data_IF_160754233128
#
_entry.id   IF_160754233128
#
_cell.length_a   1.000
_cell.length_b   1.000
_cell.length_c   1.000
_cell.angle_alpha   90.00
_cell.angle_beta   90.00
_cell.angle_gamma   90.00
#
_symmetry.space_group_name_H-M   'P 1'
#
loop_
_entity.id
_entity.type
_entity.pdbx_description
1 polymer ?
#
# COMPACT_ATOMS: atom_id res chain seq x y z
N UNK A 1 -17.37 22.20 -14.20
CA UNK A 1 -18.21 22.10 -13.26
C UNK A 1 -18.51 20.40 -12.65
N UNK A 2 -18.53 20.28 -11.67
CA UNK A 2 -18.81 18.90 -11.00
C UNK A 2 -19.93 18.45 -11.56
N UNK A 3 -20.55 17.04 -11.62
CA UNK A 3 -21.62 16.98 -12.38
C UNK A 3 -22.31 16.63 -11.16
N UNK A 4 -23.87 16.03 -11.31
CA UNK A 4 -24.47 16.08 -10.12
C UNK A 4 -24.12 14.55 -9.15
N UNK A 5 -24.59 14.54 -7.81
CA UNK A 5 -24.09 13.67 -7.05
C UNK A 5 -24.23 12.81 -7.45
N UNK A 6 -23.27 11.54 -7.78
CA UNK A 6 -23.59 10.23 -8.44
C UNK A 6 -23.60 8.74 -6.97
N UNK A 7 -24.32 8.06 -6.79
CA UNK A 7 -24.48 6.94 -5.89
C UNK A 7 -23.34 5.96 -6.10
N UNK A 8 -22.43 5.58 -5.14
CA UNK A 8 -22.18 4.18 -5.87
C UNK A 8 -20.52 4.84 -4.95
N UNK A 9 -19.72 3.69 -5.24
CA UNK A 9 -17.96 3.52 -4.61
C UNK A 9 -17.13 3.82 -5.87
N UNK A 10 -16.48 4.79 -5.90
CA UNK A 10 -15.26 5.16 -6.97
C UNK A 10 -14.28 4.76 -6.35
N UNK A 11 -13.16 4.08 -7.06
CA UNK A 11 -11.95 3.76 -6.97
C UNK A 11 -10.65 4.51 -7.96
N UNK A 12 -9.82 5.13 -6.99
CA UNK A 12 -8.82 5.68 -7.57
C UNK A 12 -7.29 4.88 -7.40
N UNK A 13 -6.84 4.15 -8.27
CA UNK A 13 -5.64 3.55 -8.43
C UNK A 13 -4.15 4.27 -9.17
N UNK A 14 -3.22 4.48 -7.74
CA UNK A 14 -1.80 5.18 -8.33
C UNK A 14 -1.03 4.55 -8.93
N UNK A 15 -0.88 4.94 -9.64
CA UNK A 15 0.46 4.72 -10.68
C UNK A 15 1.95 4.11 -10.18
N UNK A 16 2.51 3.14 -10.22
CA UNK A 16 3.66 2.34 -9.50
C UNK A 16 4.15 1.08 -10.34
N UNK A 17 4.25 0.81 -11.64
CA UNK A 17 4.72 -0.51 -12.39
C UNK A 17 4.25 -1.89 -11.26
N UNK A 18 5.41 -2.17 -11.12
CA UNK A 18 5.51 -3.54 -10.32
C UNK A 18 4.58 -3.38 -8.76
N UNK A 19 4.09 -2.52 -8.03
CA UNK A 19 3.65 -2.40 -6.84
C UNK A 19 2.01 -2.31 -7.35
N UNK A 20 1.38 -2.92 -8.80
CA UNK A 20 0.00 -2.46 -9.00
C UNK A 20 -0.59 -3.70 -8.50
N UNK A 21 0.16 -4.97 -8.15
CA UNK A 21 0.33 -5.84 -7.51
C UNK A 21 -0.96 -5.67 -5.75
N UNK A 22 -0.34 -4.95 -5.09
CA UNK A 22 -0.88 -4.30 -3.86
C UNK A 22 -2.42 -3.81 -4.52
N UNK A 23 -2.68 -3.08 -5.36
CA UNK A 23 -4.05 -2.65 -6.03
C UNK A 23 -5.19 -4.21 -5.58
N UNK A 24 -4.65 -5.27 -6.43
CA UNK A 24 -5.22 -6.50 -6.33
C UNK A 24 -5.48 -7.15 -4.91
N UNK A 25 -4.81 -6.74 -3.98
CA UNK A 25 -5.03 -7.28 -2.63
C UNK A 25 -5.92 -6.20 -2.08
N UNK A 26 -5.80 -4.92 -1.98
CA UNK A 26 -7.26 -4.64 -1.76
C UNK A 26 -8.01 -4.50 -2.43
N UNK A 27 -8.37 -4.77 -3.63
CA UNK A 27 -9.27 -5.12 -4.33
C UNK A 27 -10.62 -6.08 -3.69
N UNK A 28 -9.60 -7.31 -3.98
CA UNK A 28 -9.63 -8.55 -3.40
C UNK A 28 -10.89 -8.60 -1.53
N UNK A 29 -9.89 -7.66 -0.94
CA UNK A 29 -10.79 -7.75 0.10
C UNK A 29 -12.02 -6.82 0.20
N UNK A 30 -12.02 -5.87 -0.52
CA UNK A 30 -13.02 -4.75 -1.01
C UNK A 30 -14.59 -5.58 -1.48
N UNK A 31 -14.21 -6.58 -2.42
CA UNK A 31 -14.91 -7.51 -2.89
C UNK A 31 -15.47 -8.18 -2.37
N UNK A 32 -14.76 -9.21 -1.37
CA UNK A 32 -15.13 -10.16 -0.28
C UNK A 32 -15.88 -9.80 0.69
N UNK A 33 -15.54 -8.43 1.23
CA UNK A 33 -16.36 -7.83 2.30
C UNK A 33 -17.95 -7.54 1.42
N UNK A 34 -18.27 -7.61 0.21
CA UNK A 34 -19.62 -7.37 -0.77
C UNK A 34 -19.56 -6.00 -1.17
N UNK A 35 -18.57 -5.22 -1.18
CA UNK A 35 -18.39 -3.57 -1.78
C UNK A 35 -18.30 -3.76 -3.46
N UNK A 36 -18.44 -3.11 -4.05
CA UNK A 36 -19.00 -2.74 -5.34
C UNK A 36 -18.01 -1.86 -5.95
N UNK A 37 -17.74 -1.55 -6.92
CA UNK A 37 -16.88 -0.18 -7.91
C UNK A 37 -17.54 -0.51 -8.91
N UNK A 38 -18.51 1.15 -8.65
CA UNK A 38 -19.39 1.91 -9.82
C UNK A 38 -18.62 2.75 -10.53
N UNK A 39 -17.04 3.15 -10.11
CA UNK A 39 -16.27 3.55 -11.44
C UNK A 39 -14.99 3.65 -10.93
N UNK A 40 -14.00 2.99 -11.81
CA UNK A 40 -12.60 3.23 -11.34
C UNK A 40 -12.03 3.79 -12.25
N UNK A 41 -10.69 4.62 -11.63
CA UNK A 41 -9.87 5.68 -12.72
C UNK A 41 -8.45 5.04 -11.84
N UNK A 42 -7.52 5.23 -13.10
CA UNK A 42 -5.97 5.19 -12.46
C UNK A 42 -5.05 5.76 -13.76
N UNK A 43 -4.10 5.19 -12.94
CA UNK A 43 -2.82 5.94 -14.23
C UNK A 43 -1.76 4.70 -14.66
N UNK A 44 -1.23 4.49 -15.51
CA UNK A 44 -0.46 3.41 -15.57
C UNK A 44 -0.66 2.38 -14.80
N UNK A 45 0.06 0.99 -14.01
CA UNK A 45 -0.02 0.15 -13.76
C UNK A 45 -1.71 0.10 -12.84
N UNK A 46 -2.08 1.33 -12.76
CA UNK A 46 -3.45 1.70 -11.89
C UNK A 46 -4.91 1.60 -13.07
N UNK A 47 -4.55 2.27 -14.22
CA UNK A 47 -5.34 2.15 -15.22
C UNK A 47 -5.70 0.66 -16.00
N UNK A 48 -4.16 -0.05 -15.79
CA UNK A 48 -4.06 -1.12 -16.45
C UNK A 48 -5.19 -2.35 -15.60
N UNK A 49 -5.06 -2.38 -14.48
CA UNK A 49 -5.80 -3.39 -13.42
C UNK A 49 -7.20 -1.98 -13.03
N UNK A 50 -7.37 -1.26 -13.06
CA UNK A 50 -8.41 -0.47 -13.26
C UNK A 50 -9.49 -1.40 -14.24
N UNK A 51 -9.13 -1.17 -15.64
CA UNK A 51 -9.53 -2.40 -16.75
C UNK A 51 -10.34 -3.53 -16.19
N UNK A 52 -9.26 -3.87 -15.95
CA UNK A 52 -9.53 -5.61 -15.69
C UNK A 52 -10.44 -5.03 -14.34
N UNK A 53 -10.60 -4.47 -13.64
CA UNK A 53 -11.53 -4.41 -12.27
C UNK A 53 -12.98 -3.70 -12.69
N UNK A 54 -12.86 -2.82 -13.74
CA UNK A 54 -14.11 -2.48 -14.62
C UNK A 54 -14.97 -2.87 -14.87
N UNK A 55 -13.91 -3.84 -16.16
CA UNK A 55 -14.73 -4.95 -16.78
C UNK A 55 -15.46 -5.88 -16.24
N UNK A 56 -15.33 -6.37 -14.87
CA UNK A 56 -15.87 -6.94 -14.21
C UNK A 56 -15.02 -8.68 -14.19
N UNK A 57 -13.54 -8.77 -14.51
CA UNK A 57 -12.64 -10.08 -14.67
C UNK A 57 -11.57 -9.62 -13.78
N UNK A 58 -11.88 -9.33 -12.08
CA UNK A 58 -10.94 -9.57 -11.15
C UNK A 58 -10.34 -10.87 -11.19
N UNK A 59 -10.99 -11.74 -10.89
CA UNK A 59 -10.20 -13.41 -11.20
C UNK A 59 -9.44 -13.77 -12.36
N UNK A 60 -9.67 -13.07 -13.28
CA UNK A 60 -8.23 -13.62 -14.23
C UNK A 60 -7.17 -12.40 -13.57
N UNK A 61 -7.32 -10.88 -13.51
CA UNK A 61 -6.91 -10.19 -13.21
C UNK A 61 -5.34 -10.72 -12.10
N UNK A 62 -6.11 -10.93 -10.97
CA UNK A 62 -5.82 -11.21 -9.68
C UNK A 62 -4.73 -12.38 -10.03
N UNK A 63 -5.28 -13.69 -10.52
CA UNK A 63 -5.20 -14.84 -11.01
C UNK A 63 -3.07 -14.45 -12.03
N UNK A 64 -3.27 -14.14 -12.88
CA UNK A 64 -2.49 -13.41 -13.77
C UNK A 64 -0.94 -12.74 -12.68
N UNK A 65 -1.52 -11.66 -11.60
CA UNK A 65 -0.74 -11.59 -10.61
C UNK A 65 0.31 -12.57 -10.03
N UNK A 66 -0.23 -13.37 -9.63
CA UNK A 66 -0.40 -14.94 -8.94
C UNK A 66 1.20 -15.36 -10.02
N UNK A 67 0.90 -15.85 -10.94
CA UNK A 67 1.64 -16.12 -12.48
C UNK A 67 2.81 -15.02 -12.74
N UNK A 68 2.67 -13.89 -12.71
CA UNK A 68 3.43 -12.56 -13.42
C UNK A 68 5.14 -12.95 -12.89
N UNK A 69 6.15 -12.70 -13.69
CA UNK A 69 7.60 -12.68 -13.89
C UNK A 69 7.85 -11.76 -14.52
N UNK A 70 8.81 -10.89 -14.51
CA UNK A 70 9.47 -9.89 -15.26
C UNK A 70 9.79 -9.87 -17.18
N UNK A 71 10.23 -11.63 -16.98
CA UNK A 71 10.35 -12.16 -18.78
C UNK A 71 8.75 -12.55 -19.17
N UNK A 72 7.76 -12.42 -18.34
CA UNK A 72 6.12 -12.43 -19.18
C UNK A 72 6.06 -10.91 -19.62
N UNK A 73 6.78 -9.81 -18.97
CA UNK A 73 6.42 -8.78 -19.60
C UNK A 73 7.48 -7.67 -20.36
N UNK A 74 8.65 -8.12 -20.29
CA UNK A 74 10.15 -7.77 -20.64
C UNK A 74 10.63 -8.62 -21.77
N UNK A 75 11.53 -8.22 -22.79
CA UNK A 75 12.47 -8.90 -23.78
C UNK A 75 13.47 -8.61 -22.88
N UNK A 76 13.60 -9.30 -21.90
CA UNK A 76 15.09 -9.31 -21.36
C UNK A 76 16.04 -10.49 -20.88
N UNK A 77 17.03 -10.37 -21.22
CA UNK A 77 17.78 -11.77 -20.28
C UNK A 77 17.70 -12.17 -19.02
N UNK A 78 18.32 -13.00 -18.64
CA UNK A 78 18.48 -13.14 -16.79
C UNK A 78 19.31 -12.33 -16.28
N UNK A 79 20.68 -12.00 -16.97
CA UNK A 79 21.80 -11.25 -16.60
C UNK A 79 21.32 -9.66 -16.81
N UNK A 80 20.52 -9.28 -18.00
CA UNK A 80 19.74 -7.73 -17.79
C UNK A 80 18.86 -8.21 -16.91
N UNK A 81 18.13 -8.56 -16.30
CA UNK A 81 17.09 -8.77 -15.02
C UNK A 81 17.83 -8.55 -13.98
N UNK A 82 18.72 -9.57 -13.51
CA UNK A 82 19.59 -9.37 -12.22
C UNK A 82 20.37 -7.74 -12.47
N UNK A 83 20.96 -7.35 -13.76
CA UNK A 83 21.84 -5.81 -13.43
C UNK A 83 20.74 -4.83 -13.07
N UNK A 84 19.72 -4.94 -13.55
CA UNK A 84 18.37 -4.23 -13.44
C UNK A 84 17.98 -4.01 -12.15
N UNK A 85 17.55 -5.38 -11.16
CA UNK A 85 17.41 -5.90 -9.98
C UNK A 85 18.27 -4.81 -8.92
N UNK A 86 20.12 -4.98 -9.15
CA UNK A 86 21.15 -4.88 -8.51
C UNK A 86 21.10 -2.72 -8.35
N UNK A 87 20.91 -2.17 -10.14
CA UNK A 87 20.63 -0.54 -10.16
C UNK A 87 19.43 -0.61 -9.19
N UNK A 88 19.37 -0.27 -7.55
CA UNK A 88 18.34 0.45 -7.29
C UNK A 88 18.06 1.75 -7.91
N UNK A 89 17.45 1.53 -8.94
CA UNK A 89 17.22 2.71 -10.21
C UNK A 89 17.30 4.41 -9.28
N UNK A 90 17.90 5.17 -9.52
CA UNK A 90 18.10 6.44 -8.52
C UNK A 90 17.38 7.27 -8.51
N UNK A 91 16.37 7.44 -7.93
CA UNK A 91 15.07 7.94 -7.78
C UNK A 91 15.48 9.92 -8.62
N UNK A 92 16.99 10.00 -8.19
CA UNK A 92 17.02 11.52 -8.78
C UNK A 92 17.66 11.11 -10.23
N UNK A 93 17.75 10.31 -11.09
CA UNK A 93 18.29 10.07 -12.51
C UNK A 93 16.84 10.44 -13.64
N UNK A 94 15.65 9.61 -12.82
CA UNK A 94 14.06 9.97 -13.01
C UNK A 94 13.63 11.20 -13.55
N UNK A 95 13.59 11.59 -12.51
CA UNK A 95 13.53 12.69 -12.00
C UNK A 95 14.69 13.96 -13.06
N UNK A 96 15.65 13.54 -13.36
CA UNK A 96 16.63 14.25 -14.37
C UNK A 96 16.21 14.22 -15.52
N UNK A 97 15.67 12.67 -16.03
CA UNK A 97 15.24 12.29 -17.68
C UNK A 97 13.99 12.90 -17.50
N UNK A 98 13.07 13.34 -16.45
CA UNK A 98 11.80 13.73 -16.50
C UNK A 98 11.79 15.16 -17.05
N UNK A 99 12.80 16.02 -16.60
CA UNK A 99 12.73 17.35 -17.50
C UNK A 99 13.48 17.64 -18.42
N UNK A 100 14.11 16.59 -19.08
CA UNK A 100 14.87 16.57 -20.52
C UNK A 100 13.93 15.84 -21.48
N UNK A 101 12.65 16.02 -21.72
CA UNK A 101 11.68 15.56 -22.73
C UNK A 101 11.88 15.22 -23.89
N UNK A 102 13.07 16.63 -24.58
CA UNK A 102 13.40 16.41 -25.69
C UNK A 102 14.09 15.52 -26.04
N UNK A 103 15.06 14.48 -25.44
CA UNK A 103 16.11 13.57 -25.73
C UNK A 103 15.97 12.53 -25.97
N UNK A 104 14.65 11.98 -25.40
CA UNK A 104 14.15 10.84 -25.25
C UNK A 104 13.24 10.32 -26.29
N UNK A 105 13.10 10.71 -27.17
CA UNK A 105 12.67 10.42 -28.30
C UNK A 105 13.67 9.56 -29.43
N UNK A 106 15.25 9.53 -29.12
CA UNK A 106 16.06 9.57 -29.67
C UNK A 106 16.13 7.90 -29.38
N UNK A 107 16.41 7.77 -28.06
CA UNK A 107 16.70 6.71 -27.51
C UNK A 107 15.44 5.43 -27.68
N UNK A 108 15.86 4.63 -28.25
CA UNK A 108 15.24 2.66 -28.79
C UNK A 108 14.91 2.60 -26.96
N UNK A 109 13.61 2.74 -26.35
CA UNK A 109 13.53 2.38 -25.04
C UNK A 109 13.51 0.92 -24.85
N UNK A 110 12.82 0.57 -23.76
CA UNK A 110 12.51 -0.87 -23.64
C UNK A 110 11.11 -1.22 -24.05
N UNK A 111 11.87 -2.14 -24.69
CA UNK A 111 10.78 -3.15 -26.15
C UNK A 111 9.63 -3.78 -25.16
N UNK A 112 8.15 -2.85 -25.75
CA UNK A 112 6.79 -2.85 -24.64
C UNK A 112 5.98 -3.79 -26.08
N UNK A 113 6.40 -4.88 -27.00
CA UNK A 113 5.69 -5.42 -27.60
C UNK A 113 5.06 -7.03 -26.44
N UNK A 114 5.96 -7.47 -25.63
CA UNK A 114 5.46 -8.23 -24.33
C UNK A 114 4.05 -7.58 -23.78
N UNK A 115 4.38 -6.20 -22.61
CA UNK A 115 3.56 -5.98 -22.59
C UNK A 115 1.98 -5.37 -23.12
N UNK A 116 1.92 -5.07 -24.57
CA UNK A 116 1.17 -4.72 -25.43
C UNK A 116 0.25 -6.02 -25.23
N UNK A 117 1.22 -7.22 -25.80
CA UNK A 117 0.49 -8.81 -25.91
C UNK A 117 -0.49 -8.74 -24.28
N UNK A 118 0.59 -8.78 -23.37
CA UNK A 118 -0.31 -8.77 -22.32
C UNK A 118 -1.33 -7.74 -21.73
N UNK A 119 -1.67 -6.96 -22.73
CA UNK A 119 -2.62 -6.05 -21.82
C UNK A 119 -4.02 -6.22 -23.15
N UNK A 120 -4.06 -6.85 -24.10
CA UNK A 120 -4.65 -7.48 -25.16
C UNK A 120 -5.47 -8.91 -25.24
N UNK A 121 -4.72 -9.57 -24.23
CA UNK A 121 -5.11 -10.86 -23.22
C UNK A 121 -5.79 -10.78 -22.06
N UNK A 122 -5.88 -9.46 -21.20
CA UNK A 122 -6.64 -9.38 -20.14
C UNK A 122 -7.83 -8.28 -20.38
N UNK A 123 -7.45 -7.06 -21.42
CA UNK A 123 -8.61 -6.49 -21.85
C UNK A 123 -9.34 -6.63 -22.72
N UNK A 124 -10.33 -6.50 -22.45
CA UNK A 124 -11.31 -6.74 -23.65
C UNK A 124 -12.23 -5.45 -23.98
N UNK A 125 -12.43 -4.87 -24.97
CA UNK A 125 -12.54 -3.31 -25.02
C UNK A 125 -14.33 -3.41 -25.13
N UNK A 126 -14.54 -4.20 -25.77
CA UNK A 126 -16.34 -4.50 -25.69
C UNK A 126 -16.86 -4.86 -24.09
N UNK A 127 -16.34 -6.24 -23.44
CA UNK A 127 -16.31 -5.88 -22.38
C UNK A 127 -16.71 -4.79 -21.30
N UNK A 128 -15.58 -3.92 -21.70
CA UNK A 128 -14.98 -3.03 -20.56
C UNK A 128 -16.14 -1.45 -20.66
N UNK A 129 -16.42 -1.44 -22.17
CA UNK A 129 -17.30 -0.34 -23.15
C UNK A 129 -18.46 -1.11 -22.28
N UNK A 130 -18.87 -1.89 -22.41
CA UNK A 130 -20.44 -2.05 -21.73
C UNK A 130 -20.59 -2.85 -20.38
N UNK A 131 -19.74 -2.27 -19.87
CA UNK A 131 -19.86 -2.32 -18.31
C UNK A 131 -20.46 -1.44 -17.55
N UNK A 132 -21.22 -1.48 -16.78
CA UNK A 132 -21.98 0.12 -16.01
C UNK A 132 -20.83 0.56 -15.40
N UNK A 133 -19.47 0.40 -15.23
CA UNK A 133 -18.74 1.10 -14.38
C UNK A 133 -18.26 2.27 -14.73
N UNK A 134 -17.92 3.19 -14.33
CA UNK A 134 -17.59 4.49 -15.14
C UNK A 134 -16.03 3.83 -15.40
N UNK A 135 -15.05 4.23 -16.39
CA UNK A 135 -13.78 3.40 -16.48
C UNK A 135 -12.80 5.14 -16.99
N UNK A 136 -11.71 4.96 -16.20
CA UNK A 136 -10.82 6.17 -16.98
C UNK A 136 -9.53 6.28 -16.21
N UNK A 137 -8.75 6.88 -17.13
CA UNK A 137 -7.27 6.64 -16.97
C UNK A 137 -6.88 8.05 -17.15
N UNK A 138 -5.33 8.35 -17.33
CA UNK A 138 -4.41 9.43 -17.15
C UNK A 138 -3.22 9.45 -18.11
N UNK A 139 -2.75 9.82 -19.46
CA UNK A 139 -1.87 10.23 -19.70
C UNK A 139 -1.40 11.82 -19.85
N UNK A 140 -0.30 11.63 -20.39
CA UNK A 140 0.51 12.84 -21.10
C UNK A 140 0.85 13.23 -22.86
N UNK A 141 -0.21 13.59 -23.38
CA UNK A 141 0.57 13.99 -24.74
C UNK A 141 1.70 15.26 -24.60
N UNK A 142 2.86 14.59 -25.09
CA UNK A 142 3.92 15.50 -25.66
C UNK A 142 3.69 16.46 -26.96
N UNK A 143 3.19 16.04 -27.73
CA UNK A 143 3.30 16.91 -29.08
C UNK A 143 1.84 17.40 -28.46
N UNK A 144 0.74 17.24 -28.16
CA UNK A 144 -0.34 18.66 -27.77
C UNK A 144 -0.18 19.40 -26.38
N UNK A 145 1.23 19.12 -25.83
CA UNK A 145 1.71 19.70 -24.54
C UNK A 145 0.63 19.89 -23.58
N UNK A 146 0.01 19.06 -23.08
CA UNK A 146 -1.38 18.75 -22.34
C UNK A 146 -1.33 17.97 -21.78
N UNK A 147 -1.73 17.34 -20.31
CA UNK A 147 -2.85 15.58 -19.77
C UNK A 147 -3.69 15.43 -20.35
N UNK A 148 -3.70 14.11 -20.12
CA UNK A 148 -5.56 13.95 -20.94
C UNK A 148 -5.89 12.77 -19.60
N UNK A 149 -6.96 13.13 -19.22
CA UNK A 149 -7.67 12.61 -18.08
C UNK A 149 -9.13 12.26 -18.82
N UNK A 150 -8.71 10.52 -19.63
CA UNK A 150 -10.13 10.48 -20.09
C UNK A 150 -10.91 9.04 -19.53
N UNK A 151 -12.15 9.30 -19.99
CA UNK A 151 -13.33 7.97 -19.52
C UNK A 151 -13.25 7.24 -21.03
N UNK A 152 -13.96 5.99 -20.79
CA UNK A 152 -13.83 4.82 -21.83
C UNK A 152 -14.60 5.66 -22.67
N UNK A 153 -15.49 6.35 -22.80
CA UNK A 153 -15.99 7.23 -23.61
C UNK A 153 -15.79 8.42 -24.33
N UNK A 154 -14.40 8.45 -23.94
CA UNK A 154 -13.96 9.78 -24.56
C UNK A 154 -12.44 9.13 -25.99
N UNK A 155 -12.30 8.08 -24.90
CA UNK A 155 -11.70 6.57 -26.02
C UNK A 155 -12.29 6.69 -27.34
N UNK A 156 -11.68 6.62 -28.65
CA UNK A 156 -12.09 5.57 -29.89
C UNK A 156 -12.33 4.15 -29.69
N UNK A 157 -13.29 4.20 -30.60
CA UNK A 157 -13.20 2.46 -30.78
C UNK A 157 -12.05 1.57 -31.21
N UNK A 158 -11.75 0.58 -30.61
CA UNK A 158 -10.50 0.30 -30.80
C UNK A 158 -8.96 0.39 -30.73
N UNK A 159 -9.08 1.73 -29.62
CA UNK A 159 -7.75 2.35 -29.10
C UNK A 159 -7.35 2.01 -28.22
N UNK A 160 -8.55 1.66 -26.97
CA UNK A 160 -8.27 1.25 -25.66
C UNK A 160 -6.91 1.04 -25.40
N UNK A 161 -6.59 -0.24 -25.82
CA UNK A 161 -5.13 -0.76 -25.46
C UNK A 161 -4.79 0.08 -25.91
N UNK A 162 -4.06 0.67 -26.94
CA UNK A 162 -3.61 2.02 -27.11
C UNK A 162 -3.15 3.12 -26.10
N UNK A 163 -4.03 3.57 -25.36
CA UNK A 163 -4.38 4.53 -24.53
C UNK A 163 -3.82 4.15 -22.94
N UNK A 164 -4.11 2.28 -22.86
CA UNK A 164 -3.74 2.16 -21.81
C UNK A 164 -2.63 1.89 -21.86
N UNK A 165 -1.66 1.42 -22.88
CA UNK A 165 -0.07 1.15 -23.06
C UNK A 165 0.37 2.93 -23.01
N UNK A 166 -0.14 3.82 -23.76
CA UNK A 166 0.05 5.03 -23.33
C UNK A 166 -0.13 5.92 -22.33
N UNK A 167 -0.61 5.65 -20.99
CA UNK A 167 -1.01 5.56 -19.94
C UNK A 167 0.55 4.74 -18.99
N UNK A 168 0.71 3.67 -19.51
CA UNK A 168 1.86 3.12 -19.05
C UNK A 168 3.11 3.03 -19.58
N UNK A 169 3.21 4.36 -20.36
CA UNK A 169 4.70 4.37 -21.43
C UNK A 169 5.73 4.84 -20.25
N UNK A 170 6.36 4.77 -19.29
CA UNK A 170 7.11 5.69 -18.45
C UNK A 170 8.38 5.37 -18.94
N UNK A 171 8.74 6.78 -18.62
CA UNK A 171 10.03 7.01 -19.31
C UNK A 171 11.28 6.11 -18.98
N UNK A 172 12.06 5.38 -20.21
CA UNK A 172 12.83 4.70 -20.46
C UNK A 172 12.21 3.59 -21.47
N UNK A 173 10.55 3.31 -21.27
CA UNK A 173 10.20 2.18 -22.15
C UNK A 173 10.20 3.14 -23.64
N UNK A 174 9.63 2.37 -24.70
CA UNK A 174 9.56 2.62 -26.20
C UNK A 174 7.93 3.79 -25.60
N UNK A 175 8.04 5.09 -26.77
CA UNK A 175 6.73 5.98 -26.54
C UNK A 175 5.49 5.69 -27.33
N UNK A 176 4.52 5.37 -26.62
CA UNK A 176 3.49 5.10 -27.48
C UNK A 176 2.81 6.32 -28.27
N UNK A 177 3.01 6.03 -29.34
CA UNK A 177 2.30 6.64 -30.60
C UNK A 177 0.59 6.51 -31.09
N UNK A 178 -0.45 7.49 -30.74
CA UNK A 178 -1.56 7.11 -31.30
C UNK A 178 -2.13 8.08 -32.31
N UNK A 179 -2.49 7.89 -33.27
CA UNK A 179 -2.69 9.04 -34.39
C UNK A 179 -1.36 10.33 -34.46
N UNK A 180 -0.36 9.92 -34.66
CA UNK A 180 0.81 10.84 -34.45
C UNK A 180 1.31 11.45 -33.25
N UNK A 181 0.16 11.51 -32.70
CA UNK A 181 0.59 12.23 -31.17
C UNK A 181 1.17 11.04 -30.34
N UNK A 182 2.38 11.70 -29.66
CA UNK A 182 3.74 11.15 -28.52
C UNK A 182 2.71 11.02 -27.40
N UNK A 183 2.88 10.08 -26.52
CA UNK A 183 2.30 10.08 -25.13
C UNK A 183 3.19 9.23 -23.79
N UNK A 184 3.42 9.87 -23.04
CA UNK A 184 4.19 9.21 -22.33
C UNK A 184 3.10 9.03 -20.60
N UNK A 185 3.81 8.40 -19.50
CA UNK A 185 2.64 7.88 -18.32
C UNK A 185 1.67 9.34 -17.65
N UNK A 186 1.04 9.02 -16.92
CA UNK A 186 -0.06 10.01 -16.29
C UNK A 186 0.63 10.41 -15.17
N UNK A 187 1.58 9.66 -14.75
CA UNK A 187 2.34 9.49 -13.49
C UNK A 187 3.05 11.34 -13.11
N UNK A 188 3.04 11.59 -14.24
CA UNK A 188 4.18 12.74 -14.60
C UNK A 188 2.55 13.86 -14.12
N UNK A 189 1.83 13.89 -14.11
CA UNK A 189 0.57 14.77 -13.93
C UNK A 189 0.13 14.76 -12.66
N UNK A 190 -0.52 13.25 -12.77
CA UNK A 190 -1.69 12.74 -11.84
C UNK A 190 -1.71 11.44 -11.33
N UNK A 191 -0.56 11.18 -10.51
CA UNK A 191 -0.59 9.82 -10.58
C UNK A 191 -1.31 8.84 -9.47
N UNK A 192 -2.44 9.78 -9.01
CA UNK A 192 -3.83 9.08 -8.33
C UNK A 192 -4.70 9.94 -8.84
N UNK A 193 -5.72 9.55 -9.51
CA UNK A 193 -6.33 10.27 -9.97
C UNK A 193 -7.89 10.95 -9.67
N UNK A 194 -7.68 10.89 -8.46
CA UNK A 194 -9.27 11.05 -7.29
C UNK A 194 -9.95 12.16 -7.95
N UNK A 195 -9.27 13.31 -8.31
CA UNK A 195 -10.36 14.55 -8.85
C UNK A 195 -11.06 13.72 -9.69
N UNK A 196 -10.65 12.74 -11.15
CA UNK A 196 -11.30 12.93 -12.13
C UNK A 196 -13.19 11.95 -11.47
N UNK A 197 -12.81 11.10 -10.52
CA UNK A 197 -14.26 10.86 -9.98
C UNK A 197 -15.17 11.65 -8.87
N UNK A 198 -14.52 12.54 -8.61
CA UNK A 198 -14.97 13.79 -7.93
C UNK A 198 -15.87 14.64 -9.03
N UNK A 199 -14.96 14.62 -10.22
CA UNK A 199 -15.63 15.65 -11.26
C UNK A 199 -17.10 15.01 -11.80
N UNK A 200 -16.80 13.65 -12.14
CA UNK A 200 -17.68 12.72 -12.48
C UNK A 200 -19.24 12.24 -11.16
N UNK A 201 -18.71 13.19 -10.36
CA UNK A 201 -19.97 13.16 -9.62
C UNK A 201 -19.81 12.31 -8.39
N UNK A 202 -18.45 11.32 -8.23
CA UNK A 202 -18.88 10.43 -7.07
C UNK A 202 -18.22 11.41 -5.85
N UNK A 203 -18.72 10.82 -4.21
CA UNK A 203 -18.69 11.45 -3.20
C UNK A 203 -17.77 10.73 -1.99
N UNK A 204 -17.88 9.37 -2.73
CA UNK A 204 -17.76 8.04 -2.23
C UNK A 204 -16.28 7.67 -2.46
N UNK A 205 -15.28 7.48 -2.18
CA UNK A 205 -14.19 7.46 -2.63
C UNK A 205 -12.79 6.62 -2.15
N UNK A 206 -12.35 5.42 -3.05
CA UNK A 206 -11.43 4.72 -2.05
C UNK A 206 -10.03 4.96 -3.18
N UNK A 207 -8.89 5.51 -2.28
CA UNK A 207 -7.65 5.92 -3.05
C UNK A 207 -6.72 4.43 -2.62
N UNK A 208 -6.70 3.86 -3.55
CA UNK A 208 -5.31 2.45 -3.56
C UNK A 208 -3.87 3.60 -3.82
N UNK A 209 -2.98 3.88 -2.52
CA UNK A 209 -1.58 4.30 -2.96
C UNK A 209 -0.61 2.97 -3.38
N UNK A 210 0.21 3.45 -4.39
CA UNK A 210 1.13 2.66 -4.11
C UNK A 210 2.93 3.42 -3.54
N UNK A 211 2.23 4.64 -3.08
CA UNK A 211 3.76 5.28 -3.22
C UNK A 211 4.74 5.22 -3.75
N UNK A 212 4.30 5.29 -5.56
CA UNK A 212 5.16 5.36 -6.25
C UNK A 212 5.91 7.24 -6.84
N UNK A 213 6.52 6.66 -7.59
CA UNK A 213 7.31 8.14 -8.26
C UNK A 213 6.36 8.85 -8.95
N UNK A 214 5.83 9.89 -8.97
CA UNK A 214 4.78 10.83 -9.44
C UNK A 214 4.06 12.25 -8.90
N UNK A 215 3.55 12.72 -9.78
CA UNK A 215 2.55 14.09 -9.07
C UNK A 215 1.64 14.00 -8.82
N UNK A 216 0.88 13.82 -6.73
CA UNK A 216 -0.46 13.28 -6.60
C UNK A 216 -0.69 14.82 -6.31
N UNK A 217 -2.25 14.93 -6.73
CA UNK A 217 -3.29 15.85 -6.46
C UNK A 217 -4.30 15.71 -5.79
N UNK A 218 -4.01 16.80 -4.58
CA UNK A 218 -4.72 16.57 -3.32
C UNK A 218 -6.55 16.90 -3.80
N UNK A 219 -7.38 15.81 -3.03
CA UNK A 219 -9.13 16.52 -3.40
C UNK A 219 -9.32 17.95 -3.62
N UNK A 220 -9.78 18.06 -4.53
CA UNK A 220 -10.06 19.65 -4.79
C UNK A 220 -12.15 20.07 -3.96
N UNK A 221 -12.72 18.80 -3.87
CA UNK A 221 -14.27 19.13 -3.85
C UNK A 221 -14.86 18.44 -2.18
N UNK A 222 -14.87 20.14 -2.05
CA UNK A 222 -15.93 19.85 -0.73
C UNK A 222 -16.62 18.78 -1.05
N UNK A 223 -17.57 18.07 0.50
CA UNK A 223 -17.99 16.96 0.44
C UNK A 223 -18.33 15.28 0.09
N UNK A 224 -17.04 14.97 -0.65
CA UNK A 224 -16.12 14.13 -0.71
C UNK A 224 -15.36 13.51 -0.14
N UNK A 225 -15.77 12.06 0.78
CA UNK A 225 -14.75 11.41 1.83
C UNK A 225 -14.00 10.37 0.65
N UNK A 226 -12.70 10.76 0.79
CA UNK A 226 -12.02 9.84 0.44
C UNK A 226 -11.25 8.85 1.02
N UNK A 227 -11.53 7.69 1.56
CA UNK A 227 -10.54 6.72 2.27
C UNK A 227 -9.17 5.95 1.21
N UNK A 228 -8.01 6.41 1.75
CA UNK A 228 -6.92 6.19 1.68
C UNK A 228 -6.53 4.92 1.91
N UNK A 229 -5.92 3.58 1.26
CA UNK A 229 -5.24 2.76 1.53
C UNK A 229 -4.01 2.87 1.32
N UNK A 230 -3.12 2.84 1.87
CA UNK A 230 -1.43 2.42 1.77
C UNK A 230 -0.58 1.59 2.44
N UNK A 231 0.34 1.17 1.64
CA UNK A 231 1.02 0.01 2.24
C UNK A 231 0.97 0.08 3.83
N UNK A 232 1.62 -0.73 4.41
CA UNK A 232 2.01 -0.70 5.74
C UNK A 232 3.39 -0.71 5.80
N UNK A 233 3.89 -1.33 5.12
CA UNK A 233 5.72 -1.49 4.88
C UNK A 233 5.72 -1.05 3.31
N UNK A 234 6.90 -0.59 2.88
CA UNK A 234 7.61 -0.45 1.59
C UNK A 234 7.82 -1.76 0.47
N UNK A 235 7.04 -1.36 -0.49
CA UNK A 235 6.30 -2.25 -1.86
C UNK A 235 7.65 -2.77 -2.10
N UNK A 236 8.18 -2.08 -1.82
CA UNK A 236 9.60 -2.34 -3.10
C UNK A 236 9.87 -1.73 -4.47
N UNK A 237 10.67 -2.05 -5.27
CA UNK A 237 11.07 -1.10 -6.44
C UNK A 237 9.79 -1.32 -7.37
N UNK A 238 9.63 -0.29 -8.36
CA UNK A 238 9.01 0.05 -9.29
C UNK A 238 8.53 -1.08 -10.23
N UNK A 239 9.96 -2.25 -10.76
CA UNK A 239 10.47 -3.08 -11.45
C UNK A 239 10.77 -4.58 -11.08
N UNK A 240 10.12 -4.39 -9.45
CA UNK A 240 10.75 -5.54 -8.73
C UNK A 240 9.26 -6.88 -9.30
N UNK A 241 9.09 -7.42 -10.44
CA UNK A 241 7.99 -8.27 -11.01
C UNK A 241 8.76 -9.67 -10.79
N UNK A 242 9.06 -9.86 -9.23
CA UNK A 242 9.23 -11.14 -9.07
C UNK A 242 8.20 -12.18 -8.03
N UNK A 243 8.08 -13.07 -8.06
CA UNK A 243 6.63 -14.05 -7.60
C UNK A 243 6.63 -13.43 -6.15
N UNK A 244 7.72 -13.45 -4.99
CA UNK A 244 8.03 -13.32 -3.85
C UNK A 244 7.48 -11.91 -3.45
N UNK A 245 7.44 -10.83 -4.33
CA UNK A 245 7.01 -9.31 -3.96
C UNK A 245 6.40 -9.37 -4.25
N UNK A 246 5.86 -9.69 -5.59
CA UNK A 246 4.36 -9.69 -5.52
C UNK A 246 3.01 -10.42 -4.60
N UNK A 247 3.78 -11.74 -4.37
CA UNK A 247 2.89 -12.01 -3.33
C UNK A 247 3.15 -11.38 -2.02
N UNK A 248 3.59 -10.74 -1.80
CA UNK A 248 4.53 -10.05 -0.53
C UNK A 248 3.15 -8.77 -0.47
N UNK A 249 2.69 -7.95 -2.19
CA UNK A 249 2.22 -6.89 -1.94
C UNK A 249 0.65 -7.17 -2.20
N UNK A 250 0.11 -8.58 -2.90
CA UNK A 250 -1.08 -9.16 -2.92
C UNK A 250 -1.56 -9.08 -1.70
N UNK A 251 -0.89 -9.92 -0.93
CA UNK A 251 -1.16 -10.04 0.74
C UNK A 251 -1.13 -8.96 1.82
N UNK A 252 0.30 -8.12 1.57
CA UNK A 252 -0.46 -6.88 2.09
C UNK A 252 -1.10 -6.02 1.59
N UNK A 253 -1.81 -5.14 0.48
CA UNK A 253 -3.28 -4.93 0.07
C UNK A 253 -4.18 -5.90 0.82
N UNK A 254 -4.22 -6.84 0.67
CA UNK A 254 -5.33 -7.42 1.21
C UNK A 254 -5.86 -7.14 3.16
N UNK A 255 -4.48 -7.01 3.35
CA UNK A 255 -4.50 -7.43 5.15
C UNK A 255 -4.49 -5.88 5.20
N UNK A 256 -3.74 -5.29 4.66
CA UNK A 256 -4.06 -3.46 5.01
C UNK A 256 -5.83 -2.95 4.72
N UNK A 257 -5.90 -3.61 3.85
CA UNK A 257 -7.95 -3.08 3.29
C UNK A 257 -8.77 -3.75 4.55
N UNK A 258 -8.09 -4.94 4.65
CA UNK A 258 -9.06 -5.78 5.77
C UNK A 258 -8.93 -5.00 7.20
N UNK A 259 -8.02 -4.56 7.69
CA UNK A 259 -7.34 -3.88 9.01
C UNK A 259 -8.66 -2.90 8.47
N UNK A 260 -8.55 -1.73 7.58
CA UNK A 260 -9.49 -0.33 7.48
C UNK A 260 -10.91 -1.00 7.30
N UNK A 261 -11.43 -1.93 6.59
CA UNK A 261 -12.62 -2.27 6.59
C UNK A 261 -13.43 -2.96 7.58
N UNK A 262 -12.60 -3.94 8.83
CA UNK A 262 -13.05 -4.07 10.12
C UNK A 262 -12.36 -3.10 11.45
N UNK A 263 -11.53 -2.02 11.13
CA UNK A 263 -10.82 -1.47 12.45
C UNK A 263 -10.46 -1.79 13.31
N UNK A 264 -9.30 -2.85 12.82
CA UNK A 264 -8.85 -3.48 13.40
C UNK A 264 -7.47 -2.52 13.52
N UNK A 265 -6.92 -2.84 14.91
CA UNK A 265 -5.59 -2.15 15.29
C UNK A 265 -4.42 -2.42 14.51
N UNK A 266 -3.10 -1.94 15.05
CA UNK A 266 -1.78 -2.31 14.70
C UNK A 266 -1.37 -1.66 13.27
N UNK A 267 0.10 -1.60 13.01
CA UNK A 267 0.40 -0.89 12.08
C UNK A 267 0.61 -1.78 11.18
N UNK A 268 1.55 -3.17 11.15
CA UNK A 268 2.10 -4.13 10.28
C UNK A 268 1.29 -5.11 10.64
N UNK A 269 1.06 -5.58 11.60
CA UNK A 269 -0.03 -6.84 12.01
C UNK A 269 -1.65 -6.36 11.81
N UNK A 270 -2.49 -6.97 11.98
CA UNK A 270 -3.80 -6.83 12.15
C UNK A 270 -4.64 -7.49 13.40
N UNK A 271 -5.30 -6.85 14.37
CA UNK A 271 -4.95 -7.15 15.61
C UNK A 271 -6.60 -6.81 15.78
N UNK A 272 -7.42 -7.75 16.45
CA UNK A 272 -9.32 -7.49 16.60
C UNK A 272 -9.27 -7.44 18.14
N UNK A 273 -9.28 -6.01 18.84
CA UNK A 273 -9.22 -5.84 19.92
C UNK A 273 -10.95 -6.20 21.11
N UNK A 274 -11.59 -6.61 19.85
CA UNK A 274 -12.98 -7.21 20.61
C UNK A 274 -13.89 -5.53 20.93
N UNK A 275 -13.92 -5.99 22.33
CA UNK A 275 -14.81 -4.89 23.23
C UNK A 275 -13.63 -4.42 24.45
N UNK A 276 -12.17 -4.56 23.87
CA UNK A 276 -11.27 -3.92 24.64
C UNK A 276 -11.74 -2.45 24.87
N UNK A 277 -11.18 -1.68 26.35
CA UNK A 277 -11.73 0.05 26.22
C UNK A 277 -9.96 -0.04 26.63
N UNK A 278 -9.72 1.95 26.67
CA UNK A 278 -8.62 1.99 26.85
C UNK A 278 -8.31 2.34 28.20
N UNK A 279 -9.63 2.57 28.99
CA UNK A 279 -9.62 2.38 30.68
C UNK A 279 -9.10 0.99 30.77
N UNK A 280 -9.33 -0.27 30.45
CA UNK A 280 -9.20 -1.25 30.73
C UNK A 280 -7.47 -1.46 30.07
N UNK A 281 -7.08 -1.13 28.83
CA UNK A 281 -5.51 -1.07 28.43
C UNK A 281 -5.09 -0.21 29.53
N UNK A 282 -5.30 0.57 30.01
CA UNK A 282 -4.72 1.51 31.04
C UNK A 282 -4.84 0.54 32.49
N UNK A 283 -5.55 0.41 32.96
CA UNK A 283 -5.48 -0.66 34.04
C UNK A 283 -4.33 -2.28 34.18
N UNK A 284 -4.55 -2.30 33.01
CA UNK A 284 -3.52 -3.63 32.61
C UNK A 284 -1.81 -2.73 32.38
N UNK A 285 -1.44 -1.99 32.28
CA UNK A 285 -0.52 -1.12 32.44
C UNK A 285 -0.33 -0.38 34.01
N UNK A 286 -1.39 0.32 34.69
CA UNK A 286 -1.48 0.46 35.88
C UNK A 286 -0.96 -0.60 37.03
N UNK A 287 -1.38 -1.82 36.61
CA UNK A 287 -1.44 -3.00 37.36
C UNK A 287 0.03 -3.78 37.78
N UNK A 288 0.85 -2.88 36.61
CA UNK A 288 2.10 -3.92 36.47
C UNK A 288 3.02 -3.31 37.89
N UNK A 289 3.55 -4.91 38.42
CA UNK A 289 4.23 -5.18 39.35
C UNK A 289 5.33 -3.92 39.49
N UNK A 290 5.47 -3.36 41.05
CA UNK A 290 6.60 -2.40 40.95
C UNK A 290 8.37 -3.27 40.38
N UNK A 291 8.09 -4.56 40.87
CA UNK A 291 9.76 -5.01 40.99
C UNK A 291 9.87 -5.02 39.14
N UNK A 292 8.76 -5.17 38.76
CA UNK A 292 9.19 -5.16 36.78
C UNK A 292 9.13 -3.87 36.58
N UNK A 293 8.69 -2.99 37.26
CA UNK A 293 8.84 -1.63 36.64
C UNK A 293 10.26 -1.07 36.79
N UNK A 294 11.20 -0.91 38.02
CA UNK A 294 12.29 -1.21 38.74
C UNK A 294 13.01 -1.82 37.32
N UNK A 295 12.38 -3.29 37.30
CA UNK A 295 12.89 -3.71 36.51
C UNK A 295 13.66 -3.44 34.88
N UNK A 296 12.53 -2.66 34.74
CA UNK A 296 12.61 -1.95 33.06
C UNK A 296 13.46 -1.18 33.19
N UNK A 297 13.27 0.10 34.00
CA UNK A 297 13.98 0.78 34.21
C UNK A 297 15.49 1.39 34.24
N UNK A 298 15.97 -0.55 35.11
CA UNK A 298 17.20 -0.12 34.51
C UNK A 298 17.97 -0.72 33.40
N UNK A 299 16.87 -1.49 32.88
CA UNK A 299 17.13 -1.99 31.16
C UNK A 299 17.57 -0.82 30.75
N UNK A 300 16.44 0.41 30.56
CA UNK A 300 16.48 1.27 30.24
C UNK A 300 17.74 2.50 30.37
N UNK A 301 18.44 2.50 31.08
CA UNK A 301 19.18 3.36 31.76
C UNK A 301 18.64 4.44 32.99
N UNK A 302 17.10 4.36 33.15
CA UNK A 302 16.61 5.28 33.86
C UNK A 302 16.45 4.50 35.22
N UNK A 303 16.30 5.49 36.36
CA UNK A 303 15.80 5.61 37.46
C UNK A 303 16.03 6.50 38.60
N UNK A 304 15.90 6.16 40.24
CA UNK A 304 15.91 7.48 40.54
C UNK A 304 14.40 8.29 41.01
N UNK A 305 13.13 7.56 40.82
CA UNK A 305 12.14 7.96 40.78
C UNK A 305 11.16 7.11 41.74
N UNK A 306 10.32 6.60 42.40
CA UNK A 306 9.35 5.58 42.86
C UNK A 306 8.81 5.22 41.75
N UNK A 307 8.01 4.15 41.35
CA UNK A 307 7.94 3.38 40.95
C UNK A 307 6.74 3.81 39.50
N UNK A 308 5.64 4.39 40.37
CA UNK A 308 4.69 5.06 39.41
C UNK A 308 5.08 6.46 38.76
N UNK A 309 6.05 6.91 39.48
CA UNK A 309 6.81 7.81 38.75
C UNK A 309 7.64 7.72 37.59
N UNK A 310 7.84 6.10 37.90
CA UNK A 310 9.59 6.31 37.09
C UNK A 310 8.93 5.72 35.42
N UNK A 311 7.65 5.07 35.88
CA UNK A 311 6.29 4.42 34.29
C UNK A 311 6.12 5.17 33.83
N UNK A 312 5.70 6.55 34.50
CA UNK A 312 4.82 7.74 33.68
C UNK A 312 6.33 8.77 33.13
N UNK A 313 7.02 9.08 33.75
CA UNK A 313 7.65 10.08 33.48
C UNK A 313 9.19 9.76 32.46
N UNK A 314 9.53 8.59 32.43
CA UNK A 314 10.33 7.95 31.55
C UNK A 314 10.45 7.25 31.00
N UNK A 315 9.59 5.89 31.74
CA UNK A 315 9.80 4.03 30.93
C UNK A 315 8.74 4.39 29.42
N UNK A 316 7.67 5.09 29.90
CA UNK A 316 6.51 5.29 29.09
C UNK A 316 6.98 6.20 28.05
N UNK A 317 7.71 7.20 28.09
CA UNK A 317 8.27 8.19 27.27
C UNK A 317 9.80 7.76 26.35
N UNK A 318 10.54 6.87 26.85
CA UNK A 318 11.57 6.37 26.07
C UNK A 318 11.44 5.48 24.86
N UNK A 319 10.05 4.48 25.82
CA UNK A 319 9.92 3.36 24.66
C UNK A 319 8.80 3.87 23.89
N UNK A 320 7.95 4.89 23.94
CA UNK A 320 7.18 5.44 22.99
C UNK A 320 7.98 6.13 21.47
N UNK A 321 9.53 6.90 22.43
CA UNK A 321 9.69 7.77 21.08
C UNK A 321 10.74 6.48 20.56
N UNK A 322 10.68 5.50 21.21
CA UNK A 322 11.78 4.28 20.13
C UNK A 322 11.49 3.74 19.55
N UNK A 323 9.66 3.58 19.51
CA UNK A 323 8.94 2.95 18.49
C UNK A 323 8.31 4.01 17.58
N UNK A 324 8.69 5.05 18.08
CA UNK A 324 7.88 6.71 17.21
C UNK A 324 6.50 6.27 17.39
N UNK A 325 5.65 6.29 18.58
CA UNK A 325 4.08 6.24 18.89
C UNK A 325 4.63 8.55 18.94
N UNK A 326 3.09 8.79 19.12
CA UNK A 326 2.68 10.49 18.61
C UNK A 326 2.70 10.72 20.76
N UNK A 327 3.32 11.41 21.00
CA UNK A 327 2.92 12.07 22.14
C UNK A 327 1.28 11.96 23.16
N UNK A 328 0.27 12.02 22.27
CA UNK A 328 -0.84 11.53 22.60
C UNK A 328 -1.04 10.26 22.52
N UNK A 329 -0.38 9.05 22.28
CA UNK A 329 -0.80 7.71 21.99
C UNK A 329 -1.73 7.43 23.25
N UNK A 330 -2.82 6.41 23.31
CA UNK A 330 -2.90 5.56 23.62
C UNK A 330 -2.71 4.26 24.57
N UNK A 331 -2.63 4.10 25.51
CA UNK A 331 -2.14 2.63 26.51
C UNK A 331 -2.57 1.35 25.49
N UNK A 332 -3.31 1.45 24.73
CA UNK A 332 -4.17 0.55 23.77
C UNK A 332 -3.16 0.26 22.59
N UNK A 333 -2.58 1.86 22.25
CA UNK A 333 -1.65 1.82 20.70
C UNK A 333 -0.52 1.40 21.70
N UNK A 334 0.21 1.68 22.60
CA UNK A 334 1.52 1.51 23.23
C UNK A 334 1.93 0.13 23.59
N UNK A 335 0.54 -0.61 24.23
CA UNK A 335 0.53 -2.23 24.03
C UNK A 335 1.04 -2.77 23.19
N UNK A 336 -0.08 -2.34 21.99
CA UNK A 336 0.10 -2.79 20.41
C UNK A 336 1.31 -2.60 20.00
N UNK A 337 2.08 -1.61 20.30
CA UNK A 337 3.15 -1.25 19.47
C UNK A 337 4.77 -2.29 20.60
N UNK A 338 4.62 -2.60 21.82
CA UNK A 338 5.40 -3.21 22.42
C UNK A 338 5.22 -4.75 21.47
N UNK A 339 3.98 -5.08 21.23
CA UNK A 339 3.87 -6.79 20.48
C UNK A 339 4.41 -6.82 19.53
N UNK A 340 4.20 -5.34 18.54
CA UNK A 340 4.50 -5.78 16.97
C UNK A 340 6.08 -5.33 16.97
N UNK A 341 6.66 -4.95 18.13
CA UNK A 341 7.70 -4.92 18.20
C UNK A 341 8.92 -6.19 18.74
N UNK A 342 7.96 -6.81 19.26
CA UNK A 342 8.58 -8.31 19.86
C UNK A 342 8.40 -9.43 18.45
N UNK A 343 7.21 -9.17 17.97
CA UNK A 343 6.29 -9.85 16.77
C UNK A 343 7.65 -9.73 15.34
N UNK A 344 7.61 -8.55 15.05
CA UNK A 344 8.86 -7.85 14.51
C UNK A 344 10.40 -8.80 14.55
N UNK A 345 11.08 -8.97 15.53
CA UNK A 345 12.19 -9.51 15.92
C UNK A 345 12.11 -11.08 15.98
N UNK A 346 10.89 -11.80 16.45
CA UNK A 346 10.38 -12.80 16.16
C UNK A 346 10.18 -13.83 14.66
N UNK A 347 9.91 -12.45 13.82
CA UNK A 347 9.05 -13.18 13.07
C UNK A 347 8.16 -13.46 12.89
N UNK A 348 7.09 -13.33 13.37
CA UNK A 348 5.58 -13.95 13.63
C UNK A 348 4.79 -13.63 11.84
N UNK A 349 4.05 -14.35 12.14
CA UNK A 349 3.35 -14.08 10.79
C UNK A 349 2.38 -12.64 10.81
N UNK A 350 2.56 -12.20 9.74
CA UNK A 350 2.03 -11.07 9.41
C UNK A 350 0.75 -10.92 8.77
N UNK A 351 0.49 -12.05 7.60
CA UNK A 351 -0.38 -12.11 7.16
C UNK A 351 -1.76 -13.19 7.67
N UNK A 352 -2.40 -12.33 8.90
CA UNK A 352 -3.18 -13.04 9.61
C UNK A 352 -3.62 -11.71 10.78
N UNK A 353 -5.48 -12.43 11.02
CA UNK A 353 -6.15 -11.24 11.79
C UNK A 353 -5.75 -11.91 13.24
N UNK A 354 -5.52 -11.43 14.30
CA UNK A 354 -5.07 -11.89 15.82
C UNK A 354 -6.47 -11.32 16.45
N UNK A 355 -7.17 -12.18 17.49
CA UNK A 355 -7.32 -11.77 18.72
C UNK A 355 -6.22 -10.86 19.58
N UNK A 356 -6.55 -9.74 20.27
CA UNK A 356 -5.69 -8.89 21.18
C UNK A 356 -4.99 -10.36 22.79
N UNK A 357 -5.67 -11.48 22.84
CA UNK A 357 -5.03 -11.99 23.60
C UNK A 357 -4.03 -13.01 23.05
N UNK A 358 -4.44 -13.30 22.07
CA UNK A 358 -3.50 -14.41 21.18
C UNK A 358 -2.31 -13.38 20.42
N UNK A 359 -2.66 -12.28 20.25
CA UNK A 359 -1.59 -11.00 19.39
C UNK A 359 -0.35 -11.25 21.16
N UNK A 360 -1.09 -10.68 22.08
CA UNK A 360 0.24 -10.97 22.97
C UNK A 360 0.62 -11.65 23.34
N UNK A 361 0.06 -13.20 23.53
CA UNK A 361 0.76 -14.01 23.72
C UNK A 361 1.78 -15.18 22.70
N UNK A 362 1.12 -14.68 21.18
CA UNK A 362 2.35 -14.73 20.50
C UNK A 362 3.55 -14.01 20.28
N UNK A 363 3.25 -12.57 20.48
CA UNK A 363 4.20 -11.58 20.90
C UNK A 363 5.58 -11.98 21.76
N UNK A 364 4.65 -12.66 22.84
CA UNK A 364 5.81 -13.17 24.28
C UNK A 364 6.36 -14.33 23.95
N UNK A 365 5.64 -15.24 23.03
CA UNK A 365 6.23 -16.63 22.36
C UNK A 365 7.49 -16.71 22.08
N UNK A 366 8.51 -17.74 22.07
CA UNK A 366 9.32 -17.96 21.53
C UNK A 366 10.65 -16.82 21.45
N UNK A 367 12.22 -17.29 21.25
CA UNK A 367 13.38 -16.68 21.28
C UNK A 367 13.23 -15.47 20.12
N UNK A 368 13.39 -14.79 20.74
CA UNK A 368 14.09 -13.89 19.55
C UNK A 368 14.83 -14.30 18.40
N UNK A 369 14.76 -14.27 16.94
CA UNK A 369 15.10 -14.76 16.15
C UNK A 369 16.30 -14.20 15.06
N UNK A 370 16.02 -12.63 15.25
CA UNK A 370 16.72 -11.61 14.52
C UNK A 370 17.50 -10.62 15.18
N UNK A 371 18.44 -11.38 15.85
CA UNK A 371 19.16 -10.78 16.61
C UNK A 371 20.58 -10.50 16.41
N UNK A 372 20.84 -10.66 15.24
CA UNK A 372 22.24 -10.42 15.11
C UNK A 372 22.04 -9.06 13.77
N UNK A 373 21.07 -8.40 13.65
CA UNK A 373 21.29 -7.13 12.72
C UNK A 373 20.41 -6.27 13.71
N UNK A 374 20.28 -6.58 15.14
CA UNK A 374 19.60 -5.45 15.93
C UNK A 374 20.76 -5.06 16.10
N UNK A 375 20.90 -3.50 16.29
CA UNK A 375 21.83 -2.41 17.27
C UNK A 375 20.94 -2.88 18.82
N UNK A 376 22.21 -2.77 19.52
CA UNK A 376 22.20 -2.51 20.64
C UNK A 376 20.80 -2.03 21.52
N UNK A 377 20.29 -0.98 21.30
CA UNK A 377 19.15 -0.37 21.34
C UNK A 377 18.17 -0.88 20.96
N UNK A 378 18.15 -1.82 19.91
CA UNK A 378 16.17 -2.60 19.55
C UNK A 378 16.46 -3.69 20.43
N UNK A 379 17.58 -4.20 20.79
CA UNK A 379 17.60 -5.41 22.09
C UNK A 379 16.96 -4.85 22.98
N UNK A 380 17.65 -4.03 23.50
CA UNK A 380 17.15 -3.35 25.01
C UNK A 380 15.30 -3.16 24.86
N UNK A 381 14.83 -2.63 23.76
CA UNK A 381 13.69 -2.42 23.88
C UNK A 381 12.72 -3.79 23.93
N UNK A 382 13.41 -4.37 22.55
CA UNK A 382 12.71 -6.20 22.46
C UNK A 382 12.88 -6.47 24.20
N UNK A 383 13.63 -6.41 24.85
CA UNK A 383 13.68 -7.14 26.35
C UNK A 383 13.10 -6.34 27.48
N UNK A 384 13.08 -4.80 27.13
CA UNK A 384 12.28 -4.28 27.86
C UNK A 384 10.46 -4.83 27.72
N UNK A 385 10.17 -4.80 25.93
CA UNK A 385 8.68 -5.12 25.93
C UNK A 385 8.34 -6.13 26.37
N UNK A 386 8.89 -7.03 25.87
CA UNK A 386 9.00 -8.85 26.53
C UNK A 386 8.71 -8.82 27.78
N UNK A 387 9.69 -7.54 28.95
CA UNK A 387 8.90 -7.88 30.41
C UNK A 387 8.08 -7.26 30.42
N UNK A 388 7.25 -6.25 29.44
CA UNK A 388 6.27 -5.61 30.18
C UNK A 388 4.89 -6.30 29.71
N UNK A 389 4.92 -7.25 28.34
CA UNK A 389 3.59 -7.86 27.77
C UNK A 389 3.81 -9.39 28.92
N UNK A 390 4.78 -10.07 29.38
CA UNK A 390 4.79 -10.74 29.81
C UNK A 390 3.59 -10.77 31.38
N UNK A 391 3.73 -9.49 32.31
CA UNK A 391 3.42 -8.81 33.51
C UNK A 391 2.07 -8.23 33.27
N UNK A 392 1.28 -7.98 31.84
CA UNK A 392 0.44 -7.91 31.85
C UNK A 392 -0.68 -8.75 32.13
N UNK A 393 -1.94 -8.79 32.44
CA UNK A 393 -3.22 -9.56 32.75
C UNK A 393 -3.80 -9.32 31.96
N UNK A 394 -3.93 -10.43 30.96
CA UNK A 394 -4.92 -10.48 29.53
C UNK A 394 -6.40 -10.26 30.36
N UNK A 395 -7.24 -10.20 29.77
CA UNK A 395 -8.69 -10.56 30.13
C UNK A 395 -9.16 -11.53 29.74
N UNK A 396 -10.02 -12.23 30.73
CA UNK A 396 -9.96 -13.67 30.51
C UNK A 396 -11.29 -13.46 29.19
N UNK A 397 -11.15 -14.28 28.00
CA UNK A 397 -12.42 -14.48 26.89
C UNK A 397 -13.62 -14.84 27.59
N UNK A 398 -14.55 -14.87 27.20
CA UNK A 398 -15.76 -15.68 27.16
C UNK A 398 -14.91 -17.06 27.15
N UNK A 399 -15.44 -18.26 28.03
CA UNK A 399 -15.32 -19.26 28.11
C UNK A 399 -16.20 -19.95 26.72
N UNK A 400 -15.51 -20.70 26.02
CA UNK A 400 -15.79 -21.06 24.31
C UNK A 400 -17.55 -21.48 24.15
#
# INVERSE_FOLDING_TARGET
MAEAAKPGLGLALEGGGAKGAYHMGVAKAYLEAGHTFDAVVGTSIGALNGAVIAQGDFENGYRLWERLDARAIFDITDEEYHLLMRRRLDTSALRHLASRTRKLIASRGMDTRKMRQLIASVVDESRLRESPADFGLVTVSLTGRAPRELYKEDIPQGQLANYLMASASFPGFQTTVIDNEAFIDGGLYDNCPINMLALKGYKQVVAIRTLGLGITRKARYPGMTVTTISPSEPLGGMMSFNPESIRRSLNMGYYDAIRQLRGLQGKTYCVDIGGLTEEMCKEMLDSLPEAKVLGVGRMLGVGGLPPRELWSKSIVPRLSGSMRLPADASSLAFIIALAETLATAKDVRKYAVYSFADWIRTAISGPLRNTRGLGFRQVELCMAAQRILEAVRLPEGPEA
#
